data_IF_537928819886
#
_entry.id   IF_537928819886
#
_cell.length_a   1.000
_cell.length_b   1.000
_cell.length_c   1.000
_cell.angle_alpha   90.00
_cell.angle_beta   90.00
_cell.angle_gamma   90.00
#
_symmetry.space_group_name_H-M   'P 1'
#
loop_
_entity.id
_entity.type
_entity.pdbx_description
1 polymer ?
#
# COMPACT_ATOMS: atom_id res chain seq x y z
N UNK A 1 -0.95 -18.00 -4.10
CA UNK A 1 -0.91 -16.28 -5.86
C UNK A 1 0.56 -16.62 -6.37
N UNK A 2 0.61 -16.48 -7.53
CA UNK A 2 1.73 -16.12 -8.09
C UNK A 2 2.74 -15.11 -7.89
N UNK A 3 2.31 -13.79 -7.24
CA UNK A 3 3.23 -12.49 -7.07
C UNK A 3 1.75 -12.12 -5.80
N UNK A 4 2.24 -11.77 -4.50
CA UNK A 4 1.51 -11.03 -3.60
C UNK A 4 1.37 -9.74 -3.81
N UNK A 5 0.15 -9.45 -3.71
CA UNK A 5 -0.51 -8.07 -3.97
C UNK A 5 -0.40 -7.16 -2.37
N UNK A 6 -0.61 -6.22 -2.33
CA UNK A 6 -0.68 -5.34 -0.62
C UNK A 6 -1.68 -6.13 0.11
N UNK A 7 -2.61 -6.56 -0.38
CA UNK A 7 -3.82 -7.18 0.71
C UNK A 7 -3.76 -8.03 1.33
N UNK A 8 -2.73 -9.14 0.12
CA UNK A 8 -2.46 -10.59 0.32
C UNK A 8 -1.50 -10.65 1.37
N UNK A 9 -0.36 -9.48 1.07
CA UNK A 9 0.65 -9.37 2.08
C UNK A 9 0.11 -9.17 3.60
N UNK A 10 -0.63 -8.80 3.75
CA UNK A 10 -1.68 -7.80 4.50
C UNK A 10 -2.40 -9.27 5.34
N UNK A 11 -3.04 -9.75 4.84
CA UNK A 11 -3.54 -11.17 5.30
C UNK A 11 -2.85 -12.19 5.75
N UNK A 12 -1.85 -12.43 5.06
CA UNK A 12 -1.43 -13.26 5.21
C UNK A 12 -0.09 -13.32 6.91
N UNK A 13 0.39 -11.43 6.30
CA UNK A 13 0.77 -11.15 8.05
C UNK A 13 0.06 -11.23 9.30
N UNK A 14 -1.29 -11.35 9.61
CA UNK A 14 -1.48 -10.74 10.22
C UNK A 14 -2.42 -12.38 10.40
N UNK A 15 -2.35 -13.22 9.81
CA UNK A 15 -2.89 -14.74 9.77
C UNK A 15 -2.68 -15.28 11.70
N UNK A 16 -1.04 -15.14 11.65
CA UNK A 16 -0.48 -15.86 13.11
C UNK A 16 -0.99 -15.19 13.86
N UNK A 17 -1.38 -14.08 14.33
CA UNK A 17 -2.21 -13.49 15.40
C UNK A 17 -3.48 -13.25 15.30
N UNK A 18 -4.19 -13.81 14.54
CA UNK A 18 -5.46 -14.05 14.66
C UNK A 18 -5.95 -15.69 15.14
N UNK A 19 -4.88 -16.15 15.05
CA UNK A 19 -4.53 -17.52 15.37
C UNK A 19 -5.87 -17.78 16.80
N UNK A 20 -4.84 -17.18 17.85
CA UNK A 20 -5.60 -16.91 19.55
C UNK A 20 -6.93 -16.57 19.15
N UNK A 21 -8.06 -16.78 18.12
CA UNK A 21 -9.48 -16.19 17.99
C UNK A 21 -10.03 -18.11 17.69
N UNK A 22 -9.56 -18.80 17.06
CA UNK A 22 -9.78 -19.77 16.62
C UNK A 22 -10.76 -19.82 15.47
N UNK A 23 -9.90 -19.03 14.35
CA UNK A 23 -11.02 -18.57 13.18
C UNK A 23 -10.98 -20.32 12.33
N UNK A 24 -12.31 -20.04 11.53
CA UNK A 24 -12.73 -20.81 10.20
C UNK A 24 -12.52 -19.71 9.26
N UNK A 25 -11.38 -20.30 8.15
CA UNK A 25 -10.71 -19.60 7.29
C UNK A 25 -11.82 -19.98 5.67
N UNK A 26 -12.31 -18.99 5.58
CA UNK A 26 -12.61 -19.31 3.82
C UNK A 26 -12.31 -19.03 2.78
N UNK A 27 -11.17 -20.41 2.62
CA UNK A 27 -10.38 -20.27 1.70
C UNK A 27 -10.19 -21.39 0.54
N UNK A 28 -9.87 -21.32 -0.69
CA UNK A 28 -10.02 -22.44 -1.66
C UNK A 28 -8.50 -23.84 -1.24
N UNK A 29 -7.72 -22.96 -0.55
CA UNK A 29 -6.40 -24.15 -0.11
C UNK A 29 -6.30 -24.14 1.41
N UNK A 30 -6.18 -25.58 1.60
CA UNK A 30 -6.20 -25.66 3.09
C UNK A 30 -5.02 -25.03 3.98
N UNK A 31 -4.62 -24.15 4.97
CA UNK A 31 -4.06 -23.53 5.38
C UNK A 31 -3.21 -24.45 6.87
N UNK A 32 -1.68 -24.82 7.53
CA UNK A 32 -1.68 -25.79 8.36
C UNK A 32 -2.19 -24.55 9.52
N UNK A 33 -2.55 -26.06 10.41
CA UNK A 33 -3.11 -25.52 11.85
C UNK A 33 -4.19 -24.90 12.04
N UNK A 34 -5.03 -24.31 10.80
CA UNK A 34 -6.39 -23.64 11.23
C UNK A 34 -7.67 -24.65 10.42
N UNK A 35 -8.91 -24.13 11.14
CA UNK A 35 -9.87 -24.51 10.86
C UNK A 35 -10.14 -23.75 9.53
N UNK A 36 -10.53 -24.65 8.20
CA UNK A 36 -10.84 -23.90 6.69
C UNK A 36 -12.21 -24.45 6.53
N UNK A 37 -13.10 -23.86 5.46
CA UNK A 37 -13.52 -24.28 4.65
C UNK A 37 -13.50 -24.06 3.28
N UNK A 38 -13.71 -24.97 2.54
CA UNK A 38 -13.28 -24.42 0.97
C UNK A 38 -14.28 -23.30 0.44
N UNK A 39 -13.33 -22.89 -0.72
CA UNK A 39 -14.46 -21.78 -1.26
C UNK A 39 -13.58 -22.09 -2.74
N UNK A 40 -14.48 -21.75 -3.42
CA UNK A 40 -13.96 -21.71 -5.12
C UNK A 40 -12.93 -21.19 -5.60
N UNK A 41 -12.00 -21.72 -5.99
CA UNK A 41 -10.78 -21.05 -6.77
C UNK A 41 -10.88 -19.79 -7.79
N UNK A 42 -12.00 -19.56 -8.14
CA UNK A 42 -12.73 -19.14 -9.07
C UNK A 42 -12.76 -17.81 -8.66
N UNK A 43 -13.12 -17.08 -7.87
CA UNK A 43 -13.50 -16.20 -6.77
C UNK A 43 -11.92 -15.39 -6.70
N UNK A 44 -10.86 -15.68 -7.06
CA UNK A 44 -9.65 -15.40 -6.90
C UNK A 44 -9.44 -14.01 -7.26
N UNK A 45 -9.08 -12.80 -7.38
CA UNK A 45 -8.76 -11.73 -8.32
C UNK A 45 -8.00 -11.69 -8.89
N UNK A 46 -7.39 -12.86 -9.39
CA UNK A 46 -6.01 -13.48 -10.26
C UNK A 46 -6.89 -13.73 -11.86
N UNK A 47 -8.39 -14.08 -11.39
CA UNK A 47 -8.86 -13.92 -12.58
C UNK A 47 -10.23 -12.69 -13.32
N UNK A 48 -9.36 -11.65 -12.44
CA UNK A 48 -9.71 -10.19 -13.24
C UNK A 48 -11.16 -10.02 -12.91
N UNK A 49 -11.98 -8.88 -13.68
CA UNK A 49 -13.01 -8.35 -13.72
C UNK A 49 -14.30 -9.36 -13.23
N UNK A 50 -14.51 -10.12 -14.01
CA UNK A 50 -15.09 -10.90 -14.17
C UNK A 50 -15.65 -11.98 -12.42
N UNK A 51 -14.17 -12.22 -11.60
CA UNK A 51 -14.12 -13.03 -10.85
C UNK A 51 -14.08 -11.75 -9.43
N UNK A 52 -14.26 -10.55 -9.65
CA UNK A 52 -14.80 -9.27 -8.89
C UNK A 52 -15.86 -10.22 -8.47
N UNK A 53 -16.99 -10.14 -10.11
CA UNK A 53 -18.31 -10.05 -9.46
C UNK A 53 -18.87 -10.97 -9.23
N UNK A 54 -18.35 -12.61 -9.32
CA UNK A 54 -18.49 -13.62 -9.00
C UNK A 54 -18.58 -13.44 -7.43
N UNK A 55 -17.42 -13.36 -6.79
CA UNK A 55 -16.88 -13.02 -5.77
C UNK A 55 -18.36 -12.20 -4.60
N UNK A 56 -18.38 -10.89 -5.84
CA UNK A 56 -19.44 -9.92 -4.64
C UNK A 56 -20.75 -11.14 -4.85
N UNK A 57 -21.09 -11.83 -6.00
CA UNK A 57 -22.52 -12.25 -6.07
C UNK A 57 -22.07 -13.34 -4.78
N UNK A 58 -21.26 -14.37 -4.69
CA UNK A 58 -21.03 -15.22 -4.03
C UNK A 58 -20.94 -14.48 -2.53
N UNK A 59 -20.65 -13.78 -1.99
CA UNK A 59 -20.63 -12.89 -0.50
C UNK A 59 -21.95 -12.97 -0.47
N UNK A 60 -22.70 -12.30 -1.64
CA UNK A 60 -24.17 -11.73 -0.95
C UNK A 60 -24.94 -13.22 -1.10
N UNK A 61 -24.97 -14.31 -1.63
CA UNK A 61 -25.65 -15.26 -1.43
C UNK A 61 -25.82 -16.38 -0.72
N UNK A 62 -24.32 -16.98 -1.06
CA UNK A 62 -23.90 -17.89 0.40
C UNK A 62 -23.08 -18.11 1.51
N UNK A 63 -22.47 -16.62 1.63
CA UNK A 63 -21.83 -16.38 3.05
C UNK A 63 -22.72 -15.69 3.95
N UNK A 64 -24.08 -15.38 3.64
CA UNK A 64 -25.14 -15.56 4.96
C UNK A 64 -25.88 -17.36 5.55
N UNK A 65 -25.49 -18.01 4.73
CA UNK A 65 -26.03 -19.09 5.05
C UNK A 65 -25.11 -20.26 5.35
N UNK A 66 -23.36 -19.94 5.26
CA UNK A 66 -22.27 -20.32 5.96
C UNK A 66 -22.72 -19.70 7.22
N UNK A 67 -22.48 -18.93 7.31
CA UNK A 67 -22.38 -18.26 8.48
C UNK A 67 -23.34 -18.58 9.67
N UNK A 68 -24.33 -18.62 8.88
CA UNK A 68 -25.20 -19.67 10.07
C UNK A 68 -24.56 -21.03 10.64
N UNK A 69 -24.50 -21.91 9.10
CA UNK A 69 -24.39 -23.19 9.10
C UNK A 69 -22.65 -23.35 10.19
N UNK A 70 -21.88 -22.09 10.17
CA UNK A 70 -20.61 -22.80 10.68
C UNK A 70 -21.58 -21.60 12.48
N UNK A 71 -22.09 -21.41 12.60
CA UNK A 71 -22.26 -21.29 14.05
C UNK A 71 -21.88 -19.71 14.11
N UNK A 72 -21.26 -18.84 12.89
CA UNK A 72 -19.78 -17.42 13.41
C UNK A 72 -20.62 -16.51 14.04
N UNK A 73 -20.07 -16.01 14.90
CA UNK A 73 -20.68 -14.99 16.20
C UNK A 73 -20.37 -13.86 15.39
N UNK A 74 -18.99 -13.37 14.71
CA UNK A 74 -18.38 -12.79 13.76
C UNK A 74 -17.94 -12.98 12.54
N UNK A 75 -17.91 -11.92 11.22
CA UNK A 75 -17.08 -12.30 10.01
C UNK A 75 -15.92 -11.17 10.28
N UNK A 76 -14.85 -11.55 9.71
CA UNK A 76 -13.77 -10.81 9.37
C UNK A 76 -13.34 -10.90 8.00
N UNK A 77 -13.43 -9.46 6.82
CA UNK A 77 -13.13 -9.38 6.06
C UNK A 77 -11.95 -8.47 6.15
N UNK A 78 -10.65 -9.07 5.46
CA UNK A 78 -9.34 -8.00 4.64
C UNK A 78 -9.38 -6.94 3.89
N UNK A 79 -10.89 -7.28 3.44
CA UNK A 79 -11.38 -6.30 2.41
C UNK A 79 -12.68 -5.71 3.12
N UNK A 80 -13.21 -4.28 2.12
CA UNK A 80 -13.91 -3.86 2.60
C UNK A 80 -15.68 -4.54 1.80
N UNK A 81 -15.79 -5.67 2.02
CA UNK A 81 -16.53 -6.86 1.18
C UNK A 81 -17.24 -7.41 2.46
N UNK A 82 -18.74 -7.86 2.32
CA UNK A 82 -19.47 -8.02 3.30
C UNK A 82 -21.00 -8.22 2.44
N UNK A 83 -22.00 -9.43 3.25
CA UNK A 83 -23.28 -9.26 2.63
C UNK A 83 -24.23 -8.27 3.54
N UNK A 84 -24.68 -7.60 2.34
CA UNK A 84 -25.59 -7.07 2.80
C UNK A 84 -26.94 -6.98 3.29
N UNK A 85 -27.87 -6.43 4.30
CA UNK A 85 -28.48 -6.90 4.65
C UNK A 85 -29.64 -7.73 4.95
N UNK A 86 -28.11 -8.71 6.33
CA UNK A 86 -27.98 -10.37 6.44
C UNK A 86 -27.74 -9.72 7.98
N UNK A 87 -28.36 -10.73 8.65
CA UNK A 87 -28.32 -11.16 9.94
C UNK A 87 -26.66 -11.03 10.05
N UNK A 88 -25.81 -11.22 9.89
CA UNK A 88 -23.93 -11.25 9.52
C UNK A 88 -23.91 -10.01 10.35
N UNK A 89 -22.88 -10.29 11.59
CA UNK A 89 -21.92 -9.13 11.97
C UNK A 89 -20.67 -9.45 11.51
N UNK A 90 -20.57 -8.03 10.96
CA UNK A 90 -18.40 -8.46 10.62
C UNK A 90 -18.07 -7.45 10.54
N UNK A 91 -16.49 -7.22 10.83
CA UNK A 91 -15.89 -6.10 11.24
C UNK A 91 -15.00 -6.02 9.33
N UNK A 92 -14.77 -5.33 9.18
CA UNK A 92 -14.22 -4.79 7.99
C UNK A 92 -12.74 -4.06 7.62
N UNK A 93 -11.82 -4.23 6.39
CA UNK A 93 -10.90 -3.54 6.36
C UNK A 93 -10.86 -2.88 5.09
N UNK A 94 -10.30 -1.45 5.04
CA UNK A 94 -10.04 -0.58 4.32
C UNK A 94 -8.88 -0.06 4.17
N UNK A 95 -8.47 -0.41 2.93
CA UNK A 95 -6.56 -0.08 2.08
C UNK A 95 -6.68 1.26 2.00
N UNK A 96 -7.81 1.66 0.98
CA UNK A 96 -7.26 3.01 0.66
C UNK A 96 -8.39 3.71 0.07
N UNK A 97 -8.97 4.48 -0.32
CA UNK A 97 -10.33 5.24 -1.52
C UNK A 97 -9.98 5.73 -2.24
N UNK A 98 -8.41 5.20 -3.12
CA UNK A 98 -8.11 5.75 -4.15
C UNK A 98 -8.99 6.44 -5.77
N UNK A 99 -9.81 5.34 -5.94
CA UNK A 99 -10.85 5.20 -6.92
C UNK A 99 -11.73 6.29 -6.62
N UNK A 100 -12.10 6.98 -5.25
CA UNK A 100 -12.89 8.24 -5.02
C UNK A 100 -12.19 9.12 -5.52
N UNK A 101 -11.13 9.35 -4.66
CA UNK A 101 -10.41 10.42 -5.04
C UNK A 101 -10.07 10.88 -6.51
N UNK A 102 -9.38 9.84 -7.87
CA UNK A 102 -9.04 10.05 -8.78
C UNK A 102 -10.15 9.18 -9.26
N UNK A 103 -11.21 9.36 -9.64
CA UNK A 103 -12.31 8.57 -10.13
C UNK A 103 -11.96 8.19 -11.46
N UNK A 104 -12.17 7.57 -12.44
CA UNK A 104 -12.03 6.75 -13.99
C UNK A 104 -13.58 6.17 -13.97
N UNK A 105 -14.25 7.17 -14.67
CA UNK A 105 -15.64 7.28 -15.02
C UNK A 105 -16.03 5.48 -15.55
N UNK A 106 -15.18 5.51 -16.66
CA UNK A 106 -15.11 4.36 -17.34
C UNK A 106 -14.82 2.97 -16.29
N UNK A 107 -13.99 3.05 -15.07
CA UNK A 107 -14.04 1.62 -14.37
C UNK A 107 -15.28 1.08 -13.78
N UNK A 108 -15.11 -0.34 -13.76
CA UNK A 108 -15.85 -1.04 -13.39
C UNK A 108 -16.18 -1.05 -11.72
N UNK A 109 -15.35 -0.73 -11.41
CA UNK A 109 -14.94 -0.26 -9.74
C UNK A 109 -15.44 0.97 -9.17
N UNK A 110 -15.94 2.11 -10.07
CA UNK A 110 -16.95 3.35 -9.90
C UNK A 110 -17.83 2.79 -9.13
N UNK A 111 -18.87 1.86 -9.38
CA UNK A 111 -20.08 1.81 -8.60
C UNK A 111 -20.40 1.45 -7.48
N UNK A 112 -18.63 0.20 -7.63
CA UNK A 112 -18.40 -0.72 -6.50
C UNK A 112 -18.41 0.38 -5.07
N UNK A 113 -16.99 1.70 -5.25
CA UNK A 113 -16.50 2.59 -4.88
C UNK A 113 -17.60 3.09 -3.73
N UNK A 114 -18.30 3.82 -4.84
CA UNK A 114 -19.80 4.49 -4.47
C UNK A 114 -20.81 4.02 -4.57
N UNK A 115 -21.35 3.16 -4.52
CA UNK A 115 -22.76 2.36 -3.94
C UNK A 115 -22.62 1.20 -2.81
N UNK A 116 -21.55 0.50 -3.23
CA UNK A 116 -21.51 -0.74 -2.50
C UNK A 116 -20.99 -0.54 -1.15
N UNK A 117 -19.57 -0.25 -1.37
CA UNK A 117 -18.76 -0.18 0.08
C UNK A 117 -19.34 0.56 1.09
N UNK A 118 -20.09 1.86 0.53
CA UNK A 118 -20.73 2.85 1.67
C UNK A 118 -21.34 2.01 2.77
N UNK A 119 -22.37 1.44 1.59
CA UNK A 119 -23.12 0.55 2.41
C UNK A 119 -23.21 -0.92 3.66
N UNK A 120 -21.60 -1.33 3.13
CA UNK A 120 -21.03 -2.17 3.59
C UNK A 120 -20.89 -1.71 4.85
N UNK A 121 -19.93 -0.55 4.42
CA UNK A 121 -19.24 0.27 6.05
C UNK A 121 -20.04 1.04 6.99
N UNK A 122 -21.26 1.09 6.31
CA UNK A 122 -22.39 1.69 7.17
C UNK A 122 -23.21 0.28 8.18
N UNK A 123 -23.42 -0.88 7.71
CA UNK A 123 -23.63 -2.00 8.11
C UNK A 123 -22.62 -3.14 9.28
N UNK A 124 -21.50 -2.25 9.07
CA UNK A 124 -20.35 -2.72 9.55
C UNK A 124 -20.70 -2.78 11.27
N UNK A 125 -20.60 -3.81 12.00
CA UNK A 125 -20.07 -3.36 13.36
C UNK A 125 -18.64 -2.56 13.74
N UNK A 126 -17.64 -2.95 13.25
CA UNK A 126 -16.48 -1.94 13.05
C UNK A 126 -15.61 -1.68 11.49
N UNK A 127 -14.91 -0.97 11.31
CA UNK A 127 -13.90 -1.10 10.07
C UNK A 127 -12.33 -0.97 10.37
N UNK A 128 -11.89 -1.43 10.26
CA UNK A 128 -10.49 -1.02 10.74
C UNK A 128 -10.02 -0.70 9.15
N UNK A 129 -8.46 0.39 9.71
CA UNK A 129 -7.94 0.91 8.30
C UNK A 129 -6.56 0.98 8.54
N UNK A 130 -5.94 1.18 7.54
CA UNK A 130 -4.50 1.42 7.51
C UNK A 130 -3.76 2.49 8.05
N UNK A 131 -4.43 3.38 7.87
CA UNK A 131 -4.07 4.91 8.54
C UNK A 131 -5.09 5.95 8.73
N UNK A 132 -4.79 6.55 9.83
CA UNK A 132 -5.64 7.96 9.69
C UNK A 132 -5.74 8.61 8.62
N UNK A 133 -5.22 8.91 8.02
CA UNK A 133 -5.61 9.48 6.43
C UNK A 133 -6.88 8.38 5.66
N UNK A 134 -6.43 7.68 5.70
CA UNK A 134 -7.78 6.38 4.99
C UNK A 134 -8.98 6.50 6.28
N UNK A 135 -8.60 6.74 7.29
CA UNK A 135 -9.59 6.98 7.66
C UNK A 135 -10.54 8.42 7.95
N UNK A 136 -10.08 9.31 7.92
CA UNK A 136 -10.18 10.66 7.43
C UNK A 136 -10.99 11.00 5.95
N UNK A 137 -10.71 9.68 5.43
CA UNK A 137 -11.42 10.01 3.99
C UNK A 137 -12.76 8.89 4.24
N UNK A 138 -12.80 8.15 4.97
CA UNK A 138 -13.63 6.97 5.13
C UNK A 138 -15.31 8.18 5.93
N UNK A 139 -14.55 9.45 6.49
CA UNK A 139 -15.42 10.36 7.48
C UNK A 139 -15.80 10.72 6.53
N UNK A 140 -14.74 11.55 6.07
CA UNK A 140 -15.24 12.62 4.40
C UNK A 140 -16.19 12.46 3.91
N UNK A 141 -15.90 11.49 3.13
CA UNK A 141 -16.69 10.60 1.73
C UNK A 141 -18.41 10.27 2.18
N UNK A 142 -18.48 9.47 3.21
CA UNK A 142 -19.30 8.74 3.75
C UNK A 142 -19.80 8.80 4.95
N UNK A 143 -19.79 10.30 5.57
CA UNK A 143 -20.31 10.17 7.07
C UNK A 143 -20.09 9.44 8.01
N UNK A 144 -19.29 8.25 7.99
CA UNK A 144 -19.20 7.34 8.66
C UNK A 144 -18.68 7.92 10.23
N UNK A 145 -19.50 7.70 11.57
CA UNK A 145 -19.00 7.76 12.93
C UNK A 145 -17.22 7.36 12.73
N UNK A 146 -16.46 8.53 13.50
CA UNK A 146 -15.11 8.07 13.86
C UNK A 146 -14.99 7.16 15.02
N UNK A 147 -15.87 6.58 15.73
CA UNK A 147 -16.04 5.69 16.95
C UNK A 147 -16.11 4.62 16.47
N UNK A 148 -16.18 4.02 14.96
CA UNK A 148 -16.63 2.93 14.28
C UNK A 148 -15.70 2.59 13.55
N UNK A 149 -14.27 3.29 14.05
CA UNK A 149 -13.27 3.22 12.47
C UNK A 149 -11.93 3.26 13.82
N UNK A 150 -11.17 2.22 13.25
CA UNK A 150 -9.76 2.12 13.80
C UNK A 150 -8.68 1.73 13.11
N UNK A 151 -7.90 3.09 12.75
CA UNK A 151 -6.85 3.00 12.64
C UNK A 151 -5.78 1.89 13.08
N UNK A 152 -4.76 0.92 12.26
CA UNK A 152 -3.96 0.17 11.89
C UNK A 152 -2.78 0.47 11.13
N UNK A 153 -1.56 0.49 11.85
CA UNK A 153 -0.74 0.73 10.30
C UNK A 153 -0.29 -0.69 10.37
N UNK A 154 0.05 -0.52 8.98
CA UNK A 154 0.80 -2.02 8.35
C UNK A 154 2.02 -1.84 8.66
N UNK A 155 3.06 -3.15 8.11
CA UNK A 155 4.42 -3.33 8.52
C UNK A 155 4.91 -3.88 7.21
N UNK A 156 6.39 -4.16 7.09
CA UNK A 156 7.27 -4.51 6.01
C UNK A 156 7.97 -5.72 6.38
N UNK A 157 7.90 -6.51 5.76
CA UNK A 157 8.81 -7.93 5.54
C UNK A 157 10.67 -7.32 5.98
N UNK A 158 11.10 -7.43 7.47
CA UNK A 158 11.59 -6.84 8.12
C UNK A 158 12.97 -8.00 8.26
N UNK A 159 12.24 -8.88 7.99
CA UNK A 159 13.47 -10.33 7.23
C UNK A 159 14.15 -10.17 5.88
N UNK A 160 13.34 -9.54 4.94
CA UNK A 160 13.24 -9.35 3.56
C UNK A 160 14.32 -8.10 3.02
N UNK A 161 13.56 -6.52 4.13
CA UNK A 161 14.63 -5.73 3.88
C UNK A 161 15.11 -5.31 4.87
N UNK A 162 16.32 -5.52 4.79
CA UNK A 162 17.44 -5.57 6.08
C UNK A 162 18.46 -4.43 5.15
N UNK A 163 19.03 -3.74 6.28
CA UNK A 163 20.06 -2.56 5.34
C UNK A 163 21.83 -3.81 5.17
N UNK A 164 22.19 -3.11 4.18
CA UNK A 164 23.60 -3.42 4.26
C UNK A 164 24.41 -3.37 5.35
N UNK A 165 25.53 -4.45 5.42
CA UNK A 165 26.74 -4.13 6.39
C UNK A 165 27.32 -2.72 6.45
N UNK A 166 27.65 -2.82 4.42
CA UNK A 166 28.25 -1.77 4.39
C UNK A 166 27.53 -0.85 3.09
N UNK A 167 27.39 0.13 3.03
CA UNK A 167 26.75 0.98 2.02
C UNK A 167 27.38 1.03 0.96
N UNK A 168 26.39 0.47 0.17
CA UNK A 168 27.09 1.30 -1.58
C UNK A 168 26.45 1.64 -2.66
N UNK A 169 26.30 3.01 -2.22
CA UNK A 169 25.51 4.35 -3.16
C UNK A 169 26.11 3.82 -4.02
N UNK A 170 24.90 3.38 -5.36
CA UNK A 170 25.27 3.79 -6.57
C UNK A 170 24.54 5.33 -7.15
N UNK A 171 24.72 5.95 -8.34
CA UNK A 171 24.49 7.36 -8.46
C UNK A 171 23.18 7.43 -8.57
N UNK A 172 21.93 6.84 -8.37
CA UNK A 172 20.80 7.35 -8.55
C UNK A 172 19.71 7.24 -7.64
N UNK A 173 18.50 7.90 -8.28
CA UNK A 173 17.64 7.91 -7.55
C UNK A 173 16.42 6.92 -7.74
N UNK A 174 15.60 6.37 -6.95
CA UNK A 174 14.90 5.21 -6.83
C UNK A 174 13.25 5.92 -6.86
N UNK A 175 12.51 5.25 -7.74
CA UNK A 175 11.53 5.45 -7.71
C UNK A 175 10.55 3.87 -7.60
N UNK A 176 9.34 3.60 -6.93
CA UNK A 176 8.63 2.51 -6.49
C UNK A 176 7.50 2.26 -6.82
N UNK A 177 6.72 1.56 -7.76
CA UNK A 177 5.43 1.43 -7.80
C UNK A 177 4.89 1.85 -9.29
N UNK A 178 3.05 1.78 -9.17
CA UNK A 178 2.79 2.11 -10.69
C UNK A 178 2.52 3.23 -11.52
N UNK A 179 2.66 3.25 -12.56
CA UNK A 179 2.50 4.82 -13.15
C UNK A 179 1.03 5.43 -13.56
N UNK A 180 0.42 5.23 -12.79
CA UNK A 180 -1.16 5.61 -12.15
C UNK A 180 -0.83 7.41 -11.87
N UNK A 181 -1.93 8.16 -12.60
CA UNK A 181 -1.54 9.71 -11.82
C UNK A 181 -1.57 10.52 -10.77
N UNK A 182 -2.00 9.15 -9.99
CA UNK A 182 -1.89 9.56 -8.07
C UNK A 182 -0.21 9.85 -7.47
N UNK A 183 0.22 8.76 -8.39
CA UNK A 183 1.43 8.41 -8.09
C UNK A 183 2.51 9.60 -8.56
N UNK A 184 2.33 10.32 -9.34
CA UNK A 184 2.82 11.91 -9.96
C UNK A 184 4.57 11.86 -10.22
N UNK A 185 4.44 10.42 -11.00
CA UNK A 185 6.01 10.75 -11.89
C UNK A 185 5.87 11.12 -12.99
N UNK A 186 4.97 12.25 -13.52
CA UNK A 186 5.50 12.94 -14.64
C UNK A 186 6.47 14.53 -14.01
N UNK A 187 5.61 15.06 -12.62
CA UNK A 187 6.50 16.13 -11.84
C UNK A 187 7.85 15.26 -11.19
N UNK A 188 8.14 14.04 -10.77
CA UNK A 188 9.39 14.04 -10.99
C UNK A 188 10.02 13.90 -11.91
N UNK A 189 9.52 13.38 -12.91
CA UNK A 189 10.52 13.66 -13.99
C UNK A 189 11.07 14.75 -14.33
N UNK A 190 9.76 16.08 -14.13
CA UNK A 190 10.25 17.66 -13.92
C UNK A 190 11.01 17.73 -13.56
N UNK A 191 10.80 17.66 -12.40
CA UNK A 191 11.98 18.13 -10.92
C UNK A 191 13.36 17.51 -11.12
N UNK A 192 13.68 16.08 -11.95
CA UNK A 192 14.50 15.92 -12.35
C UNK A 192 15.20 16.34 -12.97
N UNK A 193 15.08 16.80 -13.83
CA UNK A 193 15.61 17.72 -15.12
C UNK A 193 16.04 18.86 -14.81
N UNK A 194 15.37 19.57 -13.81
CA UNK A 194 16.15 20.53 -13.04
C UNK A 194 17.82 20.24 -12.39
N UNK A 195 17.44 18.96 -11.74
CA UNK A 195 18.89 18.45 -10.86
C UNK A 195 20.05 18.48 -11.77
N UNK A 196 21.18 19.29 -11.90
CA UNK A 196 22.11 20.09 -12.22
C UNK A 196 23.01 18.79 -11.69
N UNK A 197 22.93 17.35 -12.05
CA UNK A 197 24.14 16.37 -11.47
C UNK A 197 24.37 15.31 -13.04
N UNK A 198 25.19 15.93 -13.52
CA UNK A 198 25.17 14.93 -14.97
C UNK A 198 25.39 13.20 -14.71
N UNK A 199 25.87 13.15 -13.55
CA UNK A 199 26.08 11.53 -13.08
C UNK A 199 25.09 10.81 -12.46
N UNK A 200 24.58 11.32 -12.03
CA UNK A 200 22.87 11.05 -11.07
C UNK A 200 21.85 10.08 -12.39
N UNK A 201 21.58 9.10 -11.69
CA UNK A 201 20.62 9.00 -12.70
C UNK A 201 19.17 8.92 -11.81
N UNK A 202 17.61 8.38 -12.28
CA UNK A 202 16.09 8.08 -12.15
C UNK A 202 16.09 6.88 -12.80
N UNK A 203 15.80 5.90 -11.82
CA UNK A 203 15.49 4.66 -12.30
C UNK A 203 13.78 4.81 -11.50
N UNK A 204 13.20 4.48 -12.74
CA UNK A 204 11.68 4.11 -12.43
C UNK A 204 10.97 2.57 -12.48
N UNK A 205 11.08 2.08 -11.07
CA UNK A 205 10.93 0.45 -11.05
C UNK A 205 9.21 0.34 -10.38
N UNK A 206 8.60 -0.60 -11.49
CA UNK A 206 7.23 -1.04 -11.43
C UNK A 206 6.62 -1.51 -12.77
N UNK A 207 5.44 -2.61 -12.42
CA UNK A 207 5.01 -2.68 -14.08
C UNK A 207 4.61 -1.36 -14.62
N UNK A 208 5.01 -1.93 -16.18
CA UNK A 208 4.16 -0.59 -16.80
C UNK A 208 3.00 -0.51 -17.37
N UNK A 209 2.34 0.45 -17.53
CA UNK A 209 0.58 0.74 -18.07
C UNK A 209 0.42 1.13 -18.88
N UNK A 210 0.12 0.37 -20.00
CA UNK A 210 -0.57 1.06 -21.33
C UNK A 210 -0.53 2.56 -21.75
N UNK A 211 -1.56 2.67 -20.95
CA UNK A 211 -2.09 3.95 -20.63
C UNK A 211 -1.36 5.01 -20.14
N UNK A 212 -0.03 5.23 -19.17
CA UNK A 212 0.72 6.05 -18.62
C UNK A 212 1.88 5.99 -19.46
N UNK A 213 2.62 4.98 -19.67
CA UNK A 213 4.09 5.00 -19.56
C UNK A 213 4.34 5.66 -20.73
N UNK A 214 3.44 5.18 -21.64
CA UNK A 214 3.97 5.60 -23.30
C UNK A 214 4.24 7.00 -23.21
N UNK A 215 3.27 8.12 -22.34
CA UNK A 215 3.88 9.42 -21.69
C UNK A 215 4.86 9.41 -21.14
N UNK A 216 4.80 9.00 -20.05
CA UNK A 216 6.14 9.40 -19.31
C UNK A 216 7.37 9.19 -20.47
N UNK A 217 7.21 8.02 -21.40
CA UNK A 217 8.64 7.55 -22.21
C UNK A 217 8.69 9.04 -23.24
N UNK A 218 7.44 9.42 -23.29
CA UNK A 218 7.81 10.71 -24.41
C UNK A 218 7.84 12.10 -23.63
N UNK A 219 7.98 12.31 -22.63
CA UNK A 219 8.13 13.17 -21.83
C UNK A 219 9.74 13.02 -21.11
N UNK A 220 10.21 12.20 -21.43
CA UNK A 220 11.55 11.70 -20.82
C UNK A 220 12.42 12.04 -22.01
N UNK A 221 11.97 11.73 -23.13
CA UNK A 221 12.49 12.70 -24.41
C UNK A 221 12.73 13.55 -24.64
N UNK A 222 11.13 13.98 -24.36
CA UNK A 222 11.31 15.58 -24.62
C UNK A 222 11.48 16.72 -23.49
N UNK A 223 12.46 16.10 -22.47
CA UNK A 223 13.12 16.79 -20.96
C UNK A 223 14.36 16.24 -21.55
N UNK A 224 14.87 15.65 -22.83
CA UNK A 224 16.66 15.12 -22.79
C UNK A 224 16.99 14.25 -21.72
N UNK A 225 16.82 13.49 -21.31
CA UNK A 225 16.35 12.35 -20.08
C UNK A 225 16.99 11.30 -20.09
N UNK A 226 16.98 10.92 -22.04
CA UNK A 226 17.06 9.86 -21.94
C UNK A 226 18.03 8.88 -21.41
N UNK A 227 19.38 9.33 -21.47
CA UNK A 227 20.78 9.05 -20.94
C UNK A 227 21.09 9.12 -19.15
N UNK A 228 19.64 9.51 -18.80
CA UNK A 228 19.92 9.12 -17.39
C UNK A 228 18.70 8.91 -16.73
N UNK A 229 17.18 8.70 -17.34
CA UNK A 229 16.24 8.11 -16.45
C UNK A 229 15.94 6.60 -17.12
N UNK A 230 15.64 5.38 -16.69
CA UNK A 230 15.30 4.67 -16.95
C UNK A 230 14.53 3.25 -16.54
N UNK A 231 13.50 2.79 -17.19
CA UNK A 231 12.42 2.20 -16.72
C UNK A 231 12.75 0.66 -16.48
N UNK A 232 12.82 0.35 -15.21
CA UNK A 232 12.87 -0.79 -14.92
C UNK A 232 11.89 -2.03 -15.46
N UNK A 233 10.75 -1.75 -15.12
CA UNK A 233 9.63 -2.65 -15.60
C UNK A 233 9.62 -3.39 -14.16
N UNK A 234 8.97 -4.72 -14.42
CA UNK A 234 8.50 -5.26 -13.06
C UNK A 234 9.79 -6.11 -12.66
N UNK A 235 9.77 -6.03 -11.16
CA UNK A 235 11.16 -6.21 -10.63
C UNK A 235 10.64 -7.39 -9.55
N UNK A 236 11.44 -8.54 -9.70
CA UNK A 236 10.80 -9.43 -8.92
C UNK A 236 11.41 -8.97 -7.16
N UNK A 237 10.36 -9.59 -6.42
CA UNK A 237 10.76 -9.68 -5.19
C UNK A 237 11.91 -9.48 -4.79
N UNK A 238 12.61 -11.17 -4.69
CA UNK A 238 13.47 -10.99 -3.70
C UNK A 238 14.59 -10.20 -4.58
N UNK A 239 14.80 -9.06 -5.80
CA UNK A 239 15.80 -8.33 -6.07
C UNK A 239 15.39 -6.72 -5.52
N UNK A 240 14.44 -6.48 -5.39
CA UNK A 240 13.63 -5.10 -4.73
C UNK A 240 14.61 -4.35 -3.14
N UNK A 241 15.35 -5.51 -2.28
CA UNK A 241 16.10 -5.13 -1.56
C UNK A 241 17.45 -4.37 -1.81
N UNK A 242 18.20 -5.38 -2.57
CA UNK A 242 19.68 -4.82 -3.35
C UNK A 242 19.20 -3.40 -4.02
N UNK A 243 18.12 -3.82 -5.02
CA UNK A 243 17.93 -2.04 -5.73
C UNK A 243 17.60 -0.85 -4.93
N UNK A 244 17.02 -1.05 -3.65
CA UNK A 244 16.70 0.15 -2.91
C UNK A 244 18.14 0.51 -2.37
N UNK A 245 18.27 -0.74 -0.96
CA UNK A 245 20.00 0.04 -0.87
C UNK A 245 21.04 0.10 -1.74
N UNK A 246 20.94 -0.24 -3.02
CA UNK A 246 21.50 0.77 -3.77
C UNK A 246 21.53 2.34 -4.35
N UNK A 247 20.28 2.63 -3.89
CA UNK A 247 19.78 4.01 -3.98
C UNK A 247 20.75 5.26 -2.99
N UNK A 248 20.31 6.46 -4.07
CA UNK A 248 21.21 7.61 -3.40
C UNK A 248 19.76 7.67 -2.30
N UNK A 249 18.65 8.22 -2.61
CA UNK A 249 17.39 8.11 -1.94
C UNK A 249 16.23 7.17 -2.53
N UNK A 250 15.34 6.97 -2.03
CA UNK A 250 14.18 6.40 -2.60
C UNK A 250 13.06 7.91 -2.83
N UNK A 251 12.57 8.44 -4.38
CA UNK A 251 11.77 9.48 -3.87
C UNK A 251 10.39 8.68 -4.31
N UNK A 252 9.34 9.22 -3.22
CA UNK A 252 7.93 8.75 -3.70
C UNK A 252 7.24 9.75 -3.62
N UNK A 253 6.55 10.18 -4.75
CA UNK A 253 6.17 12.25 -4.19
C UNK A 253 4.68 11.69 -4.62
N UNK A 254 3.70 11.04 -4.59
CA UNK A 254 2.25 10.12 -4.64
C UNK A 254 1.97 11.60 -3.73
N UNK A 255 0.97 12.10 -4.59
CA UNK A 255 -0.24 12.97 -4.39
C UNK A 255 -0.97 12.10 -3.00
N UNK A 256 -1.43 10.91 -3.50
CA UNK A 256 -2.07 10.36 -2.13
C UNK A 256 -2.34 8.55 -2.15
N UNK A 257 -1.57 8.12 -0.74
CA UNK A 257 -1.67 6.55 -0.73
C UNK A 257 -2.14 6.30 0.69
N UNK A 258 -2.67 4.96 1.03
CA UNK A 258 -3.14 4.98 1.85
C UNK A 258 -2.32 4.26 2.70
N UNK A 259 -0.97 4.09 2.37
CA UNK A 259 0.15 3.82 3.78
C UNK A 259 1.21 4.25 2.88
N UNK A 260 1.78 3.38 2.21
CA UNK A 260 3.37 4.05 1.45
C UNK A 260 3.76 2.95 2.21
N UNK A 261 3.85 1.44 2.03
CA UNK A 261 5.04 0.18 1.72
C UNK A 261 5.97 0.36 1.26
N UNK A 262 6.41 1.44 0.14
CA UNK A 262 7.95 1.67 -0.38
C UNK A 262 8.37 2.60 0.79
N UNK A 263 8.18 3.52 1.07
CA UNK A 263 8.47 4.47 2.13
C UNK A 263 9.21 3.36 3.11
N UNK A 264 8.54 2.73 4.04
CA UNK A 264 8.76 1.83 5.11
C UNK A 264 9.72 0.56 4.38
N UNK A 265 9.75 0.14 3.36
CA UNK A 265 10.63 -0.81 2.93
C UNK A 265 12.24 -0.16 2.61
N UNK A 266 12.28 1.11 1.98
CA UNK A 266 13.15 1.86 1.53
C UNK A 266 14.09 2.11 3.52
N UNK A 267 13.21 2.37 4.44
CA UNK A 267 13.56 2.83 5.51
C UNK A 267 14.13 1.47 6.59
N UNK A 268 13.75 0.29 6.43
CA UNK A 268 13.97 -0.96 6.29
C UNK A 268 15.41 -1.10 5.87
N UNK A 269 15.87 -0.60 4.72
CA UNK A 269 17.05 -0.90 4.33
C UNK A 269 17.98 0.26 4.11
N UNK A 270 17.59 0.89 5.17
CA UNK A 270 18.38 2.02 5.52
C UNK A 270 18.73 2.81 4.18
N UNK A 271 17.47 2.58 3.31
CA UNK A 271 17.88 3.52 2.11
C UNK A 271 17.20 5.26 2.55
N UNK A 272 17.71 6.52 2.19
CA UNK A 272 17.08 7.97 2.73
C UNK A 272 15.82 8.11 2.02
N UNK A 273 14.80 8.77 1.97
CA UNK A 273 13.60 8.90 1.73
C UNK A 273 13.62 10.33 1.36
N UNK A 274 13.01 10.42 0.49
CA UNK A 274 11.86 11.53 -0.38
C UNK A 274 10.64 11.46 -0.54
N UNK A 275 9.50 11.79 0.43
CA UNK A 275 8.12 11.64 0.54
C UNK A 275 7.41 12.78 0.25
N UNK A 276 6.30 12.62 0.14
CA UNK A 276 5.23 13.34 -0.26
C UNK A 276 4.93 14.11 1.60
N UNK A 277 4.48 15.20 1.59
CA UNK A 277 3.84 15.57 3.16
C UNK A 277 2.47 15.49 3.28
N UNK A 278 2.00 14.83 2.34
CA UNK A 278 0.65 14.56 2.71
C UNK A 278 -0.20 13.29 2.78
N UNK A 279 -1.16 12.92 2.73
CA UNK A 279 -2.14 11.50 2.79
C UNK A 279 -1.12 10.46 4.04
N UNK A 280 -1.38 9.55 4.07
CA UNK A 280 -0.70 8.67 5.15
C UNK A 280 0.89 8.75 5.58
N UNK A 281 1.79 9.29 4.19
CA UNK A 281 3.20 9.41 3.88
C UNK A 281 3.54 9.90 5.24
N UNK A 282 3.65 11.17 5.63
CA UNK A 282 3.80 11.62 7.18
C UNK A 282 3.90 10.92 8.35
N UNK A 283 2.60 10.02 8.42
CA UNK A 283 1.99 9.07 9.22
C UNK A 283 3.46 7.71 9.24
N UNK A 284 3.77 7.44 8.19
CA UNK A 284 4.81 6.27 7.73
C UNK A 284 6.18 6.74 8.04
N UNK A 285 6.61 8.00 7.50
CA UNK A 285 7.77 8.41 7.89
C UNK A 285 8.23 9.27 9.10
N UNK A 286 7.33 9.84 9.35
CA UNK A 286 7.65 10.77 10.88
C UNK A 286 8.76 11.65 10.25
N UNK A 287 10.10 11.79 11.19
CA UNK A 287 10.91 12.53 11.20
C UNK A 287 11.89 12.44 10.13
N UNK A 288 12.12 10.70 9.88
CA UNK A 288 12.98 10.21 9.38
C UNK A 288 12.59 10.17 7.57
N UNK A 289 12.08 11.25 7.28
CA UNK A 289 12.45 11.49 5.62
C UNK A 289 12.10 12.61 5.45
N UNK A 290 12.88 13.42 3.99
CA UNK A 290 12.23 14.97 3.79
C UNK A 290 11.32 14.89 3.26
N UNK A 291 10.37 15.76 3.80
CA UNK A 291 8.77 15.64 3.49
C UNK A 291 8.71 16.82 2.81
N UNK A 292 8.05 16.91 1.55
CA UNK A 292 7.61 17.45 0.36
C UNK A 292 6.59 17.73 0.04
N UNK A 293 6.24 18.69 -0.41
CA UNK A 293 4.88 19.47 -1.51
C UNK A 293 4.76 18.46 -2.82
N UNK A 294 4.20 17.72 -3.01
CA UNK A 294 4.07 16.76 -4.45
C UNK A 294 3.70 17.82 -5.47
N UNK A 295 3.24 18.72 -5.44
CA UNK A 295 3.10 19.68 -6.22
C UNK A 295 4.01 20.88 -6.44
N UNK A 296 4.79 21.08 -5.40
CA UNK A 296 5.94 21.73 -5.79
C UNK A 296 7.31 21.06 -6.45
N UNK A 297 7.77 21.24 -7.96
CA UNK A 297 8.45 20.56 -8.49
C UNK A 297 10.18 21.30 -8.02
N UNK A 298 10.16 22.89 -7.49
CA UNK A 298 11.30 23.06 -7.15
C UNK A 298 11.53 22.62 -5.80
N UNK A 299 10.58 22.55 -4.73
CA UNK A 299 10.71 21.53 -3.25
C UNK A 299 11.50 20.18 -3.63
N UNK A 300 10.88 19.51 -4.42
CA UNK A 300 11.40 18.04 -5.76
C UNK A 300 12.54 18.07 -5.54
N UNK A 301 12.76 19.55 -6.53
CA UNK A 301 14.56 19.17 -7.09
C UNK A 301 15.71 19.70 -5.78
N UNK A 302 15.71 20.39 -5.26
CA UNK A 302 16.09 20.81 -3.99
C UNK A 302 15.78 20.15 -2.72
N UNK A 303 15.26 18.92 -2.55
CA UNK A 303 15.65 17.81 -1.34
C UNK A 303 16.51 16.87 -2.91
N UNK A 304 16.06 16.67 -3.89
CA UNK A 304 17.16 15.11 -4.47
C UNK A 304 18.49 15.96 -4.96
N UNK A 305 18.59 17.56 -4.95
CA UNK A 305 19.85 17.94 -4.86
C UNK A 305 20.53 17.86 -3.71
N UNK A 306 19.84 18.53 -2.57
CA UNK A 306 20.26 18.62 -1.44
C UNK A 306 21.14 17.11 -1.05
N UNK A 307 20.13 15.90 -0.95
CA UNK A 307 20.57 14.57 -0.61
C UNK A 307 21.36 13.89 -1.12
N UNK A 308 21.44 14.53 -2.83
CA UNK A 308 22.66 14.11 -3.65
C UNK A 308 24.19 14.51 -3.23
N UNK A 309 23.98 15.67 -2.91
CA UNK A 309 25.49 16.28 -2.30
C UNK A 309 25.65 16.51 -0.89
N UNK A 310 24.88 16.04 0.09
CA UNK A 310 25.29 15.64 1.75
C UNK A 310 25.52 14.48 2.13
N UNK A 311 26.27 13.69 2.48
CA UNK A 311 26.69 12.68 2.35
C UNK A 311 26.66 12.61 4.25
N UNK A 312 26.20 14.09 4.80
CA UNK A 312 26.34 13.47 6.32
C UNK A 312 24.45 13.40 6.58
N UNK A 313 23.60 14.28 5.70
CA UNK A 313 22.17 13.96 5.76
C UNK A 313 22.22 12.53 5.51
N UNK A 314 22.22 12.37 4.22
CA UNK A 314 22.36 10.43 3.83
C UNK A 314 22.91 9.87 5.28
N UNK A 315 23.45 9.92 5.49
CA UNK A 315 23.96 8.83 7.08
C UNK A 315 22.79 9.52 8.62
N UNK A 316 22.32 11.08 8.62
CA UNK A 316 21.36 11.04 9.90
C UNK A 316 20.19 10.34 9.60
N UNK A 317 19.69 10.17 8.08
CA UNK A 317 18.49 9.66 7.24
C UNK A 317 18.29 8.38 7.49
N UNK A 318 19.46 7.53 7.15
CA UNK A 318 19.91 6.32 7.68
C UNK A 318 19.60 5.86 8.81
N UNK A 319 19.84 6.34 9.76
CA UNK A 319 19.93 6.07 11.12
C UNK A 319 18.46 6.13 11.40
N UNK A 320 17.49 7.54 10.67
CA UNK A 320 16.55 7.97 11.44
C UNK A 320 15.71 6.96 11.02
N UNK A 321 15.70 6.90 9.91
CA UNK A 321 14.70 5.98 9.12
C UNK A 321 14.52 4.27 9.17
N UNK A 322 15.72 3.42 9.67
CA UNK A 322 16.44 2.57 10.61
C UNK A 322 15.18 2.33 11.78
N UNK A 323 15.59 3.37 12.37
CA UNK A 323 14.74 3.36 13.85
C UNK A 323 13.34 3.74 13.57
N UNK A 324 13.10 4.34 12.69
CA UNK A 324 11.56 4.92 12.24
C UNK A 324 10.88 3.21 11.78
N UNK A 325 11.29 2.37 11.00
CA UNK A 325 10.90 1.10 10.32
C UNK A 325 10.92 0.09 11.59
N UNK A 326 11.69 -0.02 12.46
CA UNK A 326 12.07 -0.47 13.74
C UNK A 326 10.33 -0.91 14.49
N UNK A 327 9.84 0.42 14.52
CA UNK A 327 8.20 1.06 14.76
C UNK A 327 7.36 -0.40 14.95
N UNK A 328 7.58 -0.54 13.49
CA UNK A 328 6.36 -0.95 12.32
C UNK A 328 6.49 -2.62 12.34
N UNK A 329 5.70 -3.75 13.31
CA UNK A 329 5.97 -5.00 13.00
C UNK A 329 4.48 -5.95 12.33
N UNK A 330 4.17 -6.61 11.51
CA UNK A 330 3.47 -7.37 11.61
C UNK A 330 2.31 -7.97 13.09
N UNK A 331 3.63 -8.14 13.96
CA UNK A 331 2.73 -8.89 15.15
C UNK A 331 2.24 -8.41 16.23
N UNK A 332 2.29 -6.78 15.82
CA UNK A 332 2.03 -5.22 16.21
C UNK A 332 0.82 -4.88 15.35
N UNK A 333 0.30 -4.88 14.57
CA UNK A 333 -0.43 -4.80 13.61
C UNK A 333 -1.66 -5.96 13.34
N UNK A 334 -1.15 -7.45 13.64
CA UNK A 334 -2.25 -8.36 14.00
C UNK A 334 -2.87 -8.32 15.57
N UNK A 335 -1.95 -7.84 16.31
CA UNK A 335 -2.53 -7.88 17.86
C UNK A 335 -3.49 -6.88 18.15
N UNK A 336 -2.98 -5.50 17.67
CA UNK A 336 -4.08 -4.47 17.35
C UNK A 336 -5.30 -5.24 16.14
N UNK A 337 -5.30 -5.58 15.80
CA UNK A 337 -6.76 -6.44 14.90
C UNK A 337 -7.27 -7.44 15.90
N UNK A 338 -6.20 -7.97 16.10
CA UNK A 338 -7.18 -9.18 17.06
C UNK A 338 -7.91 -8.40 18.55
N UNK A 339 -7.20 -7.54 19.08
CA UNK A 339 -8.14 -6.24 20.24
C UNK A 339 -9.06 -5.51 19.79
N UNK A 340 -9.23 -5.03 18.19
CA UNK A 340 -10.59 -4.58 17.89
C UNK A 340 -11.64 -5.77 17.62
N UNK A 341 -11.12 -6.86 17.05
CA UNK A 341 -12.07 -8.09 17.19
C UNK A 341 -12.75 -8.60 18.28
N UNK A 342 -12.09 -8.47 19.21
CA UNK A 342 -12.86 -8.89 20.68
C UNK A 342 -13.43 -8.58 20.95
N UNK A 343 -13.91 -7.23 20.99
CA UNK A 343 -15.04 -6.41 20.94
C UNK A 343 -16.21 -6.50 20.44
N UNK A 344 -15.87 -7.75 19.50
CA UNK A 344 -17.30 -7.91 18.54
C UNK A 344 -17.64 -9.09 18.88
N UNK A 345 -16.78 -10.05 19.42
CA UNK A 345 -17.36 -11.14 19.45
C UNK A 345 -17.87 -12.00 20.79
#
# INVERSE_FOLDING_TARGET
MQQPTGISAYTQNILPSLASLEPTLLTSDPIADYNYYPIPNRLSPDHGTIAHFRRLWWTQQQLPNLYHQLNASLLFSPVPEAPLYSPCRYVVTVHDLIPLRYPRWSSPLTPYFRVYIPQVLKQAEHIICNSQATADDIIQFWNIPAKKITPILLAYNQQHFTPAATPQHQNYFLYLGRHDPHKNVQRLLQAFSQVSLSDTKLWLGGPTDDRYTPKLKQQVAALELRDRVRFLDYIPYDHLPDLIRGATALVFPSLWEGFGLPVLEAMGCGTPVITSNCASLPEVAGDAAILIDPTNTDEMTNAMTTIAKNSHLRSELRKQGLKRASQFSWEKTGQATVEVLREFL
#
